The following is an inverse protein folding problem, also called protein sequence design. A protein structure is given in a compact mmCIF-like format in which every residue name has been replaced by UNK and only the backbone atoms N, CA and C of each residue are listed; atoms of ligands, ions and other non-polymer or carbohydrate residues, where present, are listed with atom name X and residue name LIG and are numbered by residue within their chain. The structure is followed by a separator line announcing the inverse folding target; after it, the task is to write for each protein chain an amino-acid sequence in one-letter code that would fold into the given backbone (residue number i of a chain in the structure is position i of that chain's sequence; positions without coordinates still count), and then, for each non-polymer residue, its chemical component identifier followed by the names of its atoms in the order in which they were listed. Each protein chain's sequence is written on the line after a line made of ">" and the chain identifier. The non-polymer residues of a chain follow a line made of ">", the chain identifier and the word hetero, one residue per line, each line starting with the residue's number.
data_IF_340597479580
#
_entry.id   IF_340597479580
#
_cell.length_a   1.000
_cell.length_b   1.000
_cell.length_c   1.000
_cell.angle_alpha   90.00
_cell.angle_beta   90.00
_cell.angle_gamma   90.00
#
_symmetry.space_group_name_H-M   'P 1'
#
loop_
_entity.id
_entity.type
_entity.pdbx_description
1 polymer ?
#
# COMPACT_ATOMS: atom_id res chain seq x y z
N UNK A 1 -10.61 -20.10 11.06
CA UNK A 1 -11.48 -19.96 9.96
C UNK A 1 -10.16 -19.40 8.78
N UNK A 2 -9.52 -20.00 7.66
CA UNK A 2 -8.99 -19.59 6.57
C UNK A 2 -9.59 -17.98 6.28
N UNK A 3 -9.54 -17.11 5.58
CA UNK A 3 -9.58 -16.03 5.07
C UNK A 3 -8.75 -16.07 3.78
N UNK A 4 -9.25 -16.45 2.64
CA UNK A 4 -8.01 -15.92 1.56
C UNK A 4 -7.90 -14.89 1.23
N UNK A 5 -9.06 -14.01 0.83
CA UNK A 5 -8.81 -12.67 0.81
C UNK A 5 -7.69 -11.79 1.75
N UNK A 6 -8.03 -11.90 2.70
CA UNK A 6 -6.96 -11.63 4.19
C UNK A 6 -5.45 -12.26 3.14
N UNK A 7 -5.62 -13.06 3.49
CA UNK A 7 -3.96 -13.71 2.86
C UNK A 7 -3.70 -13.09 1.72
N UNK A 8 -4.31 -12.75 0.43
CA UNK A 8 -3.84 -12.37 -1.01
C UNK A 8 -3.68 -10.85 -0.48
N UNK A 9 -4.36 -10.10 0.49
CA UNK A 9 -3.75 -8.74 0.66
C UNK A 9 -2.27 -8.36 1.32
N UNK A 10 -2.96 -9.63 2.55
CA UNK A 10 -0.98 -9.72 3.32
C UNK A 10 0.22 -10.01 2.26
N UNK A 11 -0.14 -10.90 1.45
CA UNK A 11 1.04 -11.34 0.86
C UNK A 11 1.17 -10.44 -0.19
N UNK A 12 0.25 -9.44 -0.74
CA UNK A 12 0.97 -8.20 -1.77
C UNK A 12 1.65 -7.47 -0.66
N UNK A 13 1.36 -6.84 0.29
CA UNK A 13 1.98 -6.15 1.36
C UNK A 13 3.49 -6.66 1.52
N UNK A 14 3.49 -7.84 1.87
CA UNK A 14 4.97 -8.71 2.05
C UNK A 14 5.86 -8.70 1.12
N UNK A 15 5.23 -9.00 -0.11
CA UNK A 15 5.85 -8.99 -1.82
C UNK A 15 7.30 -7.36 -1.65
N UNK A 16 8.01 -8.00 -2.59
CA UNK A 16 9.02 -6.67 -3.08
C UNK A 16 8.40 -5.96 -4.54
N UNK A 17 7.04 -5.00 -3.68
CA UNK A 17 6.48 -4.56 -4.70
C UNK A 17 7.60 -3.41 -5.74
N UNK A 18 8.24 -2.81 -5.15
CA UNK A 18 9.34 -1.55 -5.62
C UNK A 18 10.28 -2.87 -7.13
N UNK A 19 10.70 -3.77 -6.43
CA UNK A 19 11.75 -4.71 -7.64
C UNK A 19 10.86 -5.67 -8.43
N UNK A 20 9.85 -6.37 -7.95
CA UNK A 20 9.31 -7.33 -8.90
C UNK A 20 8.25 -6.57 -9.47
N UNK A 21 8.79 -6.82 -11.08
CA UNK A 21 7.31 -6.36 -11.90
C UNK A 21 5.87 -6.51 -11.78
N UNK A 22 6.27 -8.00 -11.83
CA UNK A 22 5.10 -8.90 -11.84
C UNK A 22 4.32 -8.93 -10.58
N UNK A 23 4.04 -7.89 -9.89
CA UNK A 23 3.58 -8.34 -8.30
C UNK A 23 2.21 -7.81 -8.82
N UNK A 24 2.28 -6.74 -9.54
CA UNK A 24 0.97 -6.28 -9.99
C UNK A 24 -0.40 -7.17 -10.70
N UNK A 25 0.29 -7.34 -11.73
CA UNK A 25 -0.13 -8.35 -12.41
C UNK A 25 -0.56 -9.89 -11.87
N UNK A 26 0.23 -10.61 -10.56
CA UNK A 26 -0.36 -11.41 -10.01
C UNK A 26 -1.69 -10.97 -8.52
N UNK A 27 -1.05 -10.02 -8.48
CA UNK A 27 -2.26 -10.05 -7.05
C UNK A 27 -3.46 -8.44 -7.52
N UNK A 28 -3.10 -7.91 -8.71
CA UNK A 28 -4.03 -7.02 -9.25
C UNK A 28 -5.23 -7.38 -10.43
N UNK A 29 -6.40 -7.15 -10.13
CA UNK A 29 -7.29 -7.63 -11.40
C UNK A 29 -7.19 -6.41 -12.33
N UNK A 30 -7.60 -6.86 -13.40
CA UNK A 30 -7.07 -6.16 -14.56
C UNK A 30 -8.34 -4.91 -15.08
N UNK A 31 -9.37 -5.63 -14.26
CA UNK A 31 -10.46 -4.37 -14.13
C UNK A 31 -10.36 -3.43 -12.71
N UNK A 32 -9.17 -3.11 -12.11
CA UNK A 32 -9.30 -2.47 -10.18
C UNK A 32 -9.19 -1.46 -11.28
N UNK A 33 -10.21 -1.11 -9.92
CA UNK A 33 -10.48 0.31 -9.51
C UNK A 33 -10.36 1.02 -8.33
N UNK A 34 -9.60 1.86 -8.17
CA UNK A 34 -8.69 2.39 -6.43
C UNK A 34 -9.17 3.75 -6.41
N UNK A 35 -10.01 3.82 -5.24
CA UNK A 35 -10.38 5.59 -5.19
C UNK A 35 -9.78 5.68 -3.90
N UNK A 36 -8.96 6.79 -4.68
CA UNK A 36 -7.61 7.41 -3.41
C UNK A 36 -8.07 8.83 -2.97
N UNK A 37 -8.08 9.13 -1.75
CA UNK A 37 -7.98 10.24 -1.20
C UNK A 37 -7.00 10.57 -0.24
N UNK A 38 -5.87 11.32 -1.03
CA UNK A 38 -4.68 12.05 -0.29
C UNK A 38 -4.44 13.60 -0.64
N UNK A 39 -3.63 13.99 -0.09
CA UNK A 39 -3.23 15.43 0.47
C UNK A 39 -3.59 16.22 -1.07
N UNK A 40 -3.71 15.37 -2.25
CA UNK A 40 -3.49 16.12 -3.30
C UNK A 40 -5.05 16.11 -4.14
N UNK A 41 -6.28 15.54 -3.22
CA UNK A 41 -7.43 15.40 -3.18
C UNK A 41 -7.49 14.19 -3.31
N UNK A 42 -8.90 13.60 -4.98
CA UNK A 42 -9.06 12.43 -5.01
C UNK A 42 -8.84 12.53 -5.77
N UNK A 43 -8.46 10.82 -6.87
CA UNK A 43 -7.85 10.21 -7.40
C UNK A 43 -8.19 8.88 -7.82
N UNK A 44 -8.67 9.05 -9.05
CA UNK A 44 -9.40 7.68 -9.40
C UNK A 44 -8.38 6.80 -10.20
N UNK A 45 -7.94 5.40 -9.79
CA UNK A 45 -6.98 4.74 -10.46
C UNK A 45 -7.28 3.64 -10.99
N UNK A 46 -7.11 3.36 -12.52
CA UNK A 46 -7.45 1.90 -12.93
C UNK A 46 -6.18 1.00 -12.85
N UNK A 47 -6.24 0.01 -13.37
CA UNK A 47 -5.07 -0.94 -13.70
C UNK A 47 -3.90 -0.15 -13.69
N UNK A 48 -3.86 0.16 -14.96
CA UNK A 48 -2.36 1.09 -15.55
C UNK A 48 -2.16 2.36 -15.15
N UNK A 49 -2.90 3.15 -13.90
CA UNK A 49 -2.79 3.67 -13.39
C UNK A 49 -1.68 3.39 -12.04
N UNK A 50 -2.01 2.28 -11.81
CA UNK A 50 -1.20 1.51 -10.69
C UNK A 50 -0.23 1.41 -11.24
N UNK A 51 0.04 0.60 -12.34
CA UNK A 51 1.44 0.08 -12.39
C UNK A 51 1.99 1.72 -13.18
N UNK A 52 1.82 2.99 -13.48
CA UNK A 52 2.52 3.60 -14.09
C UNK A 52 3.12 4.28 -12.32
N UNK A 53 2.20 4.40 -11.67
CA UNK A 53 2.45 5.00 -10.20
C UNK A 53 3.70 3.95 -9.63
N UNK A 54 3.40 2.66 -9.25
CA UNK A 54 4.47 2.20 -9.21
C UNK A 54 6.24 2.50 -10.10
N UNK A 55 6.08 2.61 -11.29
CA UNK A 55 7.26 2.87 -12.08
C UNK A 55 7.58 4.07 -11.71
N UNK A 56 6.93 4.94 -11.52
CA UNK A 56 7.19 6.01 -10.51
C UNK A 56 8.25 6.34 -9.33
N UNK A 57 7.69 5.55 -8.40
CA UNK A 57 8.09 5.27 -7.28
C UNK A 57 9.33 4.23 -7.40
N UNK A 58 9.42 3.35 -8.39
CA UNK A 58 10.62 2.70 -9.00
C UNK A 58 11.64 3.79 -9.30
N UNK A 59 11.38 4.63 -10.28
CA UNK A 59 12.39 5.21 -10.47
C UNK A 59 12.96 6.23 -9.62
N UNK A 60 12.26 7.41 -8.56
CA UNK A 60 12.79 7.53 -7.48
C UNK A 60 13.35 6.96 -6.23
N UNK A 61 12.69 6.06 -5.63
CA UNK A 61 13.42 5.80 -4.58
C UNK A 61 14.07 4.00 -4.97
N UNK A 62 15.35 4.31 -4.03
CA UNK A 62 16.10 2.70 -3.83
C UNK A 62 15.84 2.23 -3.30
N UNK A 63 14.76 2.40 -2.45
CA UNK A 63 14.41 0.91 -1.50
C UNK A 63 12.51 0.95 -1.18
N UNK A 64 11.35 0.74 -0.36
CA UNK A 64 10.33 0.75 0.31
C UNK A 64 10.00 -0.29 0.77
N UNK A 65 9.48 -0.01 2.02
CA UNK A 65 9.42 -1.22 3.46
C UNK A 65 8.05 -0.81 3.71
N UNK A 66 7.09 -1.61 3.98
CA UNK A 66 5.82 -1.62 4.46
C UNK A 66 5.64 -1.59 5.83
N UNK A 67 5.06 -0.81 6.69
CA UNK A 67 4.80 -1.10 8.29
C UNK A 67 3.34 -1.57 8.41
N UNK A 68 2.44 -2.64 8.85
CA UNK A 68 1.18 -3.13 8.91
C UNK A 68 1.18 -2.87 10.46
N UNK A 69 0.17 -1.75 10.54
CA UNK A 69 -0.68 -1.89 12.16
C UNK A 69 -1.92 -2.88 12.17
N UNK A 70 -2.72 -2.94 11.47
CA UNK A 70 -4.09 -3.62 11.32
C UNK A 70 -4.26 -4.41 9.99
N UNK A 71 -4.37 -4.94 9.90
CA UNK A 71 -5.20 -6.25 8.79
C UNK A 71 -6.82 -6.78 9.28
N UNK A 72 -7.16 -6.22 9.19
CA UNK A 72 -8.73 -7.01 9.30
C UNK A 72 -9.57 -7.46 8.08
N UNK A 73 -10.49 -8.45 8.19
CA UNK A 73 -11.01 -9.01 7.07
C UNK A 73 -12.67 -9.30 7.33
N UNK A 74 -13.33 -8.58 6.32
CA UNK A 74 -14.99 -9.56 6.42
C UNK A 74 -15.70 -10.26 5.33
N UNK A 75 -15.33 -11.47 5.02
CA UNK A 75 -15.48 -11.98 3.46
C UNK A 75 -14.37 -11.29 2.90
N UNK A 76 -14.95 -10.85 1.85
CA UNK A 76 -14.32 -10.33 0.47
C UNK A 76 -13.48 -9.08 0.63
N UNK A 77 -14.16 -7.96 1.81
CA UNK A 77 -13.29 -6.87 1.94
C UNK A 77 -12.38 -7.29 2.89
N UNK A 78 -11.08 -6.59 2.65
CA UNK A 78 -10.18 -6.52 3.39
C UNK A 78 -9.92 -5.22 3.82
N UNK A 79 -9.39 -5.18 5.17
CA UNK A 79 -8.95 -3.05 5.46
C UNK A 79 -7.69 -3.21 5.91
N UNK A 80 -6.58 -2.56 5.97
CA UNK A 80 -5.02 -2.58 6.03
C UNK A 80 -4.87 -1.33 6.75
N UNK A 81 -4.47 -0.80 7.69
CA UNK A 81 -3.89 0.41 7.94
C UNK A 81 -1.85 0.27 7.94
N UNK A 82 -1.51 0.83 7.35
CA UNK A 82 0.00 0.87 6.96
C UNK A 82 0.87 2.24 6.79
N UNK A 83 1.84 2.05 7.02
CA UNK A 83 3.11 3.41 6.66
C UNK A 83 4.20 2.71 5.76
N UNK A 84 4.22 3.63 4.41
CA UNK A 84 5.56 3.34 3.88
C UNK A 84 6.86 4.39 4.42
N UNK A 85 8.00 3.51 4.35
CA UNK A 85 9.29 3.85 4.44
C UNK A 85 9.92 3.92 3.24
N UNK A 86 10.72 4.67 2.51
CA UNK A 86 11.45 5.01 1.49
C UNK A 86 13.06 5.37 1.60
N UNK A 87 14.20 4.66 0.79
CA UNK A 87 15.41 5.49 0.89
C UNK A 87 15.37 5.94 -0.37
N UNK A 88 16.08 7.19 -0.30
CA UNK A 88 16.34 7.84 -1.93
C UNK A 88 17.96 7.38 -1.96
N UNK A 89 18.01 7.68 -3.74
CA UNK A 89 18.73 7.08 -4.54
C UNK A 89 19.88 8.25 -3.76
N UNK A 90 20.36 9.62 -3.52
CA UNK A 90 21.09 10.16 -2.88
C UNK A 90 21.37 9.95 -1.40
N UNK A 91 20.58 9.48 -0.67
CA UNK A 91 21.03 8.73 0.80
C UNK A 91 20.29 7.37 0.58
N UNK A 92 20.74 6.56 0.62
CA UNK A 92 20.29 5.12 0.57
C UNK A 92 20.54 4.55 1.94
N UNK A 93 21.51 4.93 2.81
CA UNK A 93 21.36 4.99 4.40
C UNK A 93 20.45 5.14 5.19
N UNK A 94 19.86 6.29 4.90
CA UNK A 94 18.51 7.32 5.90
C UNK A 94 17.28 6.60 5.46
N UNK A 95 16.57 5.91 6.09
CA UNK A 95 15.41 5.22 6.04
C UNK A 95 14.34 6.60 6.62
N UNK A 96 13.15 7.33 5.69
CA UNK A 96 12.19 7.85 5.72
C UNK A 96 10.98 7.58 5.78
N UNK A 97 9.83 8.03 6.83
CA UNK A 97 8.79 7.75 6.40
C UNK A 97 8.16 8.64 5.41
N UNK A 98 7.23 8.12 4.56
CA UNK A 98 6.73 9.18 3.43
C UNK A 98 5.24 9.55 3.80
N UNK A 99 4.75 8.30 4.54
CA UNK A 99 3.31 8.50 4.18
C UNK A 99 2.62 7.17 4.83
N UNK A 100 0.96 7.68 5.52
CA UNK A 100 0.71 6.16 6.10
C UNK A 100 -0.95 6.27 5.46
N UNK A 101 -1.39 4.98 5.52
CA UNK A 101 -2.50 4.72 4.92
C UNK A 101 -3.55 4.09 5.53
N UNK A 102 -4.88 3.95 5.16
CA UNK A 102 -5.94 2.82 5.82
C UNK A 102 -6.75 2.70 4.29
N UNK A 103 -6.95 1.16 4.07
CA UNK A 103 -7.44 1.37 2.65
C UNK A 103 -8.41 -0.11 3.00
N UNK A 104 -9.45 -0.17 2.18
CA UNK A 104 -10.26 -1.33 1.97
C UNK A 104 -10.06 -1.44 0.75
N UNK A 105 -10.02 -2.89 0.77
CA UNK A 105 -9.57 -3.67 -0.47
C UNK A 105 -10.62 -4.83 -0.95
N UNK A 106 -11.81 -4.89 -1.66
CA UNK A 106 -12.08 -6.24 -2.33
C UNK A 106 -12.14 -6.78 -3.47
N UNK A 107 -11.73 -8.25 -2.85
CA UNK A 107 -11.18 -9.56 -3.55
C UNK A 107 -12.19 -9.91 -4.77
N UNK A 108 -12.46 -10.36 -5.57
CA UNK A 108 -12.33 -10.74 -6.69
C UNK A 108 -11.46 -11.66 -7.76
N UNK A 109 -12.31 -12.88 -7.71
CA UNK A 109 -11.06 -13.97 -9.06
C UNK A 109 -10.03 -13.82 -8.57
N UNK A 110 -10.05 -13.87 -6.85
CA UNK A 110 -8.72 -13.89 -6.04
C UNK A 110 -7.61 -12.92 -6.44
N UNK A 111 -8.29 -11.72 -6.51
CA UNK A 111 -7.09 -10.64 -6.71
C UNK A 111 -7.90 -9.45 -6.36
N UNK A 112 -6.91 -8.63 -6.11
CA UNK A 112 -7.58 -7.06 -5.44
C UNK A 112 -8.21 -6.50 -6.56
N UNK A 113 -9.33 -6.18 -6.20
CA UNK A 113 -10.53 -5.59 -7.69
C UNK A 113 -11.01 -4.21 -7.05
N UNK A 114 -11.20 -3.96 -5.62
CA UNK A 114 -11.33 -2.27 -5.60
C UNK A 114 -11.24 -1.78 -4.61
N UNK A 115 -10.43 -0.93 -4.41
CA UNK A 115 -10.07 -0.49 -3.16
C UNK A 115 -10.85 1.06 -3.07
N UNK A 116 -10.71 1.13 -1.23
CA UNK A 116 -10.79 2.72 -1.22
C UNK A 116 -9.94 3.20 -0.36
N UNK A 117 -9.10 4.30 -0.50
CA UNK A 117 -7.72 4.10 0.26
C UNK A 117 -7.96 5.61 1.06
N UNK A 118 -7.34 6.08 2.14
CA UNK A 118 -6.93 7.40 2.37
C UNK A 118 -5.54 7.23 2.83
N UNK A 119 -4.64 8.42 2.54
CA UNK A 119 -3.48 8.39 2.82
C UNK A 119 -3.09 10.14 3.46
N UNK A 120 -2.13 10.35 4.07
CA UNK A 120 -1.52 11.45 4.90
C UNK A 120 0.03 11.32 5.00
N UNK A 121 0.49 12.35 4.26
CA UNK A 121 2.15 12.73 4.03
C UNK A 121 2.47 12.43 5.26
N UNK A 122 3.16 12.31 6.08
CA UNK A 122 4.57 12.34 7.09
C UNK A 122 4.95 13.67 6.93
N UNK A 123 5.14 14.39 7.97
CA UNK A 123 5.58 15.27 8.44
C UNK A 123 6.74 15.60 9.28
N UNK A 124 7.74 16.51 9.42
CA UNK A 124 8.56 16.66 10.60
C UNK A 124 7.84 17.00 11.90
N UNK A 125 6.84 17.97 12.25
CA UNK A 125 5.99 18.58 12.90
C UNK A 125 4.94 17.29 13.38
N UNK A 126 4.51 15.66 12.89
CA UNK A 126 4.16 14.94 13.35
C UNK A 126 4.36 13.51 13.58
N UNK A 127 4.71 13.35 14.55
CA UNK A 127 5.69 12.15 14.80
C UNK A 127 4.63 10.78 14.50
N UNK A 128 3.87 10.88 13.79
CA UNK A 128 3.13 9.73 12.89
C UNK A 128 3.15 8.32 13.30
N UNK A 129 4.87 8.38 13.22
CA UNK A 129 5.38 6.97 13.86
C UNK A 129 4.76 5.95 14.58
N UNK A 130 4.95 6.98 15.54
CA UNK A 130 4.66 6.37 16.93
C UNK A 130 3.46 5.79 17.64
N UNK A 131 2.38 6.09 16.37
CA UNK A 131 1.25 5.55 16.51
C UNK A 131 0.91 3.81 15.78
N UNK A 132 2.29 3.75 15.01
CA UNK A 132 2.44 2.51 14.88
C UNK A 132 3.48 1.84 15.54
N UNK A 133 4.30 2.01 16.07
CA UNK A 133 5.20 1.80 16.94
C UNK A 133 4.38 1.27 18.60
N UNK A 134 3.18 1.72 18.82
CA UNK A 134 2.28 1.17 19.72
C UNK A 134 1.53 0.47 19.65
N UNK A 135 1.20 0.14 18.46
CA UNK A 135 -0.11 -0.80 18.06
C UNK A 135 0.74 -2.41 17.60
N UNK A 136 0.21 -3.01 18.10
CA UNK A 136 0.94 -4.57 17.72
C UNK A 136 -0.25 -5.42 17.43
N UNK A 137 0.05 -6.05 16.16
CA UNK A 137 -1.33 -6.99 15.71
C UNK A 137 -0.89 -8.16 15.52
#
# INVERSE_FOLDING_TARGET
>A
MNNKAKEIVRDFYRSDILRDEAVLERFFHPELVLIWNSANGLSIMHYDDVVNFFAEVRRSYNDLRVEVSHLLADGPHVTIRYKYYIRTMENPDEELGIAHFIAIWEIKDDKIYRGYQVSQPVTDKDDTTESYHRVKV
#
